data_IF_784054077805
#
_entry.id   IF_784054077805
#
_cell.length_a   1.000
_cell.length_b   1.000
_cell.length_c   1.000
_cell.angle_alpha   90.00
_cell.angle_beta   90.00
_cell.angle_gamma   90.00
#
_symmetry.space_group_name_H-M   'P 1'
#
loop_
_entity.id
_entity.type
_entity.pdbx_description
1 polymer ?
#
# COMPACT_ATOMS: atom_id res chain seq x y z
N UNK A 1 13.97 1.78 -8.06
CA UNK A 1 13.42 2.18 -6.60
C UNK A 1 12.06 1.58 -6.75
N UNK A 2 11.10 1.13 -5.59
CA UNK A 2 10.19 0.83 -5.41
C UNK A 2 9.59 2.03 -4.61
N UNK A 3 8.18 2.27 -4.63
CA UNK A 3 7.42 3.37 -4.22
C UNK A 3 5.89 2.35 -4.10
N UNK A 4 5.40 2.56 -2.66
CA UNK A 4 4.44 2.03 -2.76
C UNK A 4 3.40 3.39 -2.60
N UNK A 5 1.74 3.55 -3.33
CA UNK A 5 1.10 4.72 -3.30
C UNK A 5 -0.32 4.09 -2.52
N UNK A 6 -1.07 4.74 -1.23
CA UNK A 6 -1.90 4.31 -0.78
C UNK A 6 -2.94 5.51 -0.43
N UNK A 7 -4.06 5.28 -1.19
CA UNK A 7 -5.61 6.48 -1.30
C UNK A 7 -6.30 5.44 -0.27
N UNK A 8 -6.39 6.12 0.71
CA UNK A 8 -7.84 5.88 1.60
C UNK A 8 -9.29 6.75 1.39
N UNK A 9 -9.87 6.30 0.91
CA UNK A 9 -11.67 6.57 0.74
C UNK A 9 -11.95 6.12 1.58
N UNK A 10 -13.63 6.59 1.75
CA UNK A 10 -14.47 6.57 2.31
C UNK A 10 -15.02 4.86 2.12
N UNK A 11 -15.21 4.44 1.55
CA UNK A 11 -15.44 3.29 1.08
C UNK A 11 -14.41 1.96 0.82
N UNK A 12 -13.34 2.29 0.28
CA UNK A 12 -12.21 1.12 -0.23
C UNK A 12 -10.92 2.25 -0.02
N UNK A 13 -10.08 1.22 0.81
CA UNK A 13 -8.76 1.82 0.33
C UNK A 13 -7.76 0.67 -0.52
N UNK A 14 -6.87 1.39 -0.97
CA UNK A 14 -6.27 1.61 -3.11
C UNK A 14 -4.69 1.74 -2.40
N UNK A 15 -4.41 0.36 -2.43
CA UNK A 15 -3.04 0.08 -3.05
C UNK A 15 -2.12 -0.13 -4.07
N UNK A 16 -1.25 0.68 -4.64
CA UNK A 16 -0.17 0.18 -5.73
C UNK A 16 0.88 0.27 -5.40
N UNK A 17 1.61 -0.68 -6.11
CA UNK A 17 3.47 -1.34 -5.51
C UNK A 17 3.61 -0.83 -7.20
N UNK A 18 4.74 0.13 -7.56
CA UNK A 18 5.51 0.57 -8.37
C UNK A 18 7.17 0.71 -8.75
N UNK A 19 7.85 0.43 -9.50
CA UNK A 19 8.58 0.00 -9.86
C UNK A 19 8.96 1.54 -10.51
N UNK A 20 10.17 2.33 -10.26
CA UNK A 20 10.81 3.80 -11.00
C UNK A 20 12.28 3.43 -11.68
N UNK A 21 12.01 3.37 -12.59
CA UNK A 21 13.58 3.76 -13.30
C UNK A 21 13.48 4.68 -14.30
N UNK A 22 14.56 5.43 -13.74
CA UNK A 22 14.70 6.74 -14.59
C UNK A 22 13.35 7.54 -14.33
N UNK A 23 12.75 8.05 -15.87
CA UNK A 23 11.49 9.00 -15.60
C UNK A 23 10.39 7.95 -15.41
N UNK A 24 10.76 6.65 -15.51
CA UNK A 24 9.68 5.56 -15.95
C UNK A 24 8.77 5.07 -14.87
N UNK A 25 7.62 4.80 -14.51
CA UNK A 25 6.90 4.05 -13.52
C UNK A 25 5.61 3.20 -14.27
N UNK A 26 6.46 1.80 -13.85
CA UNK A 26 5.63 0.69 -14.01
C UNK A 26 4.86 0.27 -13.18
N UNK A 27 3.75 -0.10 -13.05
CA UNK A 27 2.84 -0.46 -11.89
C UNK A 27 3.36 -2.05 -11.71
N UNK A 28 3.75 -2.45 -10.66
CA UNK A 28 3.56 -3.96 -10.09
C UNK A 28 2.76 -4.84 -9.76
N UNK A 29 2.30 -4.50 -8.83
CA UNK A 29 1.26 -4.95 -8.01
C UNK A 29 0.05 -3.76 -7.47
N UNK A 30 -1.51 -4.11 -7.16
CA UNK A 30 -2.44 -3.17 -7.15
C UNK A 30 -3.42 -3.76 -6.12
N UNK A 31 -4.03 -3.61 -5.15
CA UNK A 31 -4.81 -4.11 -4.30
C UNK A 31 -5.97 -3.08 -3.66
N UNK A 32 -7.15 -3.61 -3.62
CA UNK A 32 -8.72 -3.17 -3.32
C UNK A 32 -9.13 -3.60 -1.97
N UNK A 33 -8.89 -2.85 -0.60
CA UNK A 33 -9.70 -3.77 0.53
C UNK A 33 -10.41 -2.74 0.69
N UNK A 34 -11.64 -3.36 1.88
CA UNK A 34 -12.63 -2.21 2.27
C UNK A 34 -12.19 -1.16 3.33
N UNK A 35 -12.21 -0.30 3.39
CA UNK A 35 -11.80 1.37 4.55
C UNK A 35 -12.99 0.69 5.46
N UNK A 36 -11.66 0.67 6.75
CA UNK A 36 -11.75 0.37 8.09
C UNK A 36 -11.98 1.97 8.63
N UNK A 37 -13.23 2.21 8.35
CA UNK A 37 -13.82 3.93 8.98
C UNK A 37 -13.54 4.04 10.41
N UNK A 38 -13.47 2.95 11.44
CA UNK A 38 -13.18 3.28 12.89
C UNK A 38 -11.86 3.07 13.04
N UNK A 39 -11.17 2.51 12.37
CA UNK A 39 -9.65 2.81 12.23
C UNK A 39 -9.01 2.56 11.69
N UNK A 40 -8.25 3.78 10.88
CA UNK A 40 -7.88 3.40 9.38
C UNK A 40 -6.50 2.93 9.28
N UNK A 41 -5.86 2.62 10.24
CA UNK A 41 -4.44 1.66 10.36
C UNK A 41 -4.82 0.18 10.26
N UNK A 42 -6.19 0.01 10.42
CA UNK A 42 -6.27 -1.52 9.87
C UNK A 42 -6.76 -1.70 8.28
N UNK A 43 -7.05 -0.78 7.99
CA UNK A 43 -7.48 -0.95 5.93
C UNK A 43 -5.97 -0.77 5.16
N UNK A 44 -5.32 0.81 6.07
CA UNK A 44 -3.89 0.68 5.66
C UNK A 44 -2.83 -0.41 5.85
N UNK A 45 -2.55 -0.98 6.94
CA UNK A 45 -1.57 -2.22 6.71
C UNK A 45 -2.16 -3.33 6.74
N UNK A 46 -3.56 -3.54 6.17
CA UNK A 46 -3.73 -4.89 5.08
C UNK A 46 -4.06 -4.34 3.72
N UNK A 47 -4.33 -3.40 3.33
CA UNK A 47 -3.60 -3.08 2.01
C UNK A 47 -2.33 -2.87 1.68
N UNK A 48 -1.45 -2.83 2.31
CA UNK A 48 0.15 -2.34 2.52
C UNK A 48 0.46 -4.03 2.61
N UNK A 49 0.05 -5.00 3.41
CA UNK A 49 0.79 -6.73 3.15
C UNK A 49 0.55 -6.92 1.98
N UNK A 50 -0.93 -6.71 1.47
CA UNK A 50 -1.23 -7.54 0.10
C UNK A 50 -0.83 -6.59 -0.93
N UNK A 51 -0.22 -5.24 -1.05
CA UNK A 51 0.38 -5.30 -2.25
C UNK A 51 1.83 -5.35 -2.03
N UNK A 52 2.60 -5.38 -1.03
CA UNK A 52 3.76 -6.00 -0.90
C UNK A 52 3.93 -7.30 -1.17
N UNK A 53 3.01 -8.39 -0.42
CA UNK A 53 3.05 -9.58 -0.71
C UNK A 53 3.99 -10.07 0.72
N UNK A 54 3.32 -9.63 1.94
CA UNK A 54 4.05 -9.96 2.95
C UNK A 54 3.11 -10.16 4.09
N UNK A 55 3.60 -11.15 4.86
CA UNK A 55 3.00 -10.91 6.15
C UNK A 55 2.72 -10.08 7.23
N UNK A 56 3.76 -9.12 7.25
CA UNK A 56 3.78 -8.35 7.92
C UNK A 56 4.68 -6.82 7.42
N UNK A 57 3.96 -5.76 7.08
CA UNK A 57 4.72 -4.75 6.68
C UNK A 57 5.40 -3.31 7.31
N UNK A 58 5.01 -3.91 9.04
CA UNK A 58 5.16 -2.72 9.76
C UNK A 58 6.71 -2.51 9.98
N UNK A 59 7.39 -3.64 9.97
CA UNK A 59 9.33 -3.81 9.92
C UNK A 59 9.87 -2.97 8.95
N UNK A 60 9.39 -2.94 7.72
CA UNK A 60 9.74 -2.43 6.67
C UNK A 60 9.70 -0.87 6.74
N UNK A 61 8.79 -0.25 7.56
CA UNK A 61 8.97 1.34 7.45
C UNK A 61 9.25 1.88 8.75
N UNK A 62 10.42 1.03 8.96
CA UNK A 62 11.76 1.80 10.09
C UNK A 62 12.46 3.09 9.78
N UNK A 63 12.10 3.92 10.28
CA UNK A 63 12.72 4.90 10.94
C UNK A 63 12.88 6.49 9.82
N UNK A 64 12.40 6.99 10.05
CA UNK A 64 12.19 8.70 9.76
C UNK A 64 12.41 9.08 11.13
#
# INVERSE_FOLDING_TARGET
MQTVSVDIGSTWTKAALFAHEGEDLTLINHVLTPTTTHHLADGFFASLNQVLNVADARPLLKKW
#
